data_IF_466183125455
#
_entry.id   IF_466183125455
#
_cell.length_a   1.000
_cell.length_b   1.000
_cell.length_c   1.000
_cell.angle_alpha   90.00
_cell.angle_beta   90.00
_cell.angle_gamma   90.00
#
_symmetry.space_group_name_H-M   'P 1'
#
loop_
_entity.id
_entity.type
_entity.pdbx_description
1 polymer ?
#
# COMPACT_ATOMS: atom_id res chain seq x y z
N UNK A 1 24.10 -11.18 -7.90
CA UNK A 1 24.24 -12.68 -7.33
C UNK A 1 23.31 -13.31 -6.77
N UNK A 2 23.08 -14.26 -7.54
CA UNK A 2 22.03 -14.99 -6.65
C UNK A 2 22.45 -15.73 -5.63
N UNK A 3 21.55 -15.50 -4.18
CA UNK A 3 22.19 -16.15 -3.05
C UNK A 3 22.19 -17.97 -3.26
N UNK A 4 23.84 -17.85 -3.10
CA UNK A 4 23.87 -19.57 -2.87
C UNK A 4 23.00 -19.96 -1.31
N UNK A 5 22.12 -20.73 -1.26
CA UNK A 5 21.22 -21.43 -0.37
C UNK A 5 21.69 -22.45 0.23
N UNK A 6 22.50 -22.86 -0.31
CA UNK A 6 23.00 -24.32 0.34
C UNK A 6 23.74 -24.18 1.76
N UNK A 7 24.52 -22.89 2.01
CA UNK A 7 25.00 -22.22 3.06
C UNK A 7 24.30 -22.43 4.52
N UNK A 8 22.83 -22.23 3.80
CA UNK A 8 21.83 -22.32 4.91
C UNK A 8 20.72 -23.57 4.97
N UNK A 9 21.23 -24.48 4.11
CA UNK A 9 20.40 -25.89 4.03
C UNK A 9 21.80 -26.66 3.60
N UNK A 10 22.35 -27.10 4.18
CA UNK A 10 23.00 -27.69 4.47
C UNK A 10 23.41 -29.37 4.36
N UNK A 11 22.50 -29.81 5.15
CA UNK A 11 21.78 -30.79 4.96
C UNK A 11 20.39 -31.71 3.83
N UNK A 12 20.38 -30.61 2.89
CA UNK A 12 19.60 -30.70 1.48
C UNK A 12 20.42 -31.17 0.52
N UNK A 13 19.87 -32.32 -0.37
CA UNK A 13 20.92 -33.14 -1.63
C UNK A 13 20.30 -31.87 -2.75
N UNK A 14 21.13 -31.83 -3.91
CA UNK A 14 20.40 -30.67 -4.98
C UNK A 14 19.16 -30.63 -5.58
N UNK A 15 18.58 -31.65 -5.59
CA UNK A 15 17.17 -31.28 -6.00
C UNK A 15 16.25 -30.83 -4.90
N UNK A 16 16.33 -31.00 -3.56
CA UNK A 16 15.48 -30.50 -2.35
C UNK A 16 16.03 -28.80 -2.40
N UNK A 17 17.06 -28.59 -2.82
CA UNK A 17 17.58 -27.28 -2.66
C UNK A 17 16.90 -26.46 -3.72
N UNK A 18 16.34 -26.92 -5.13
CA UNK A 18 15.94 -26.38 -6.08
C UNK A 18 14.20 -26.46 -5.91
N UNK A 19 13.64 -27.81 -5.31
CA UNK A 19 12.49 -27.56 -4.80
C UNK A 19 12.40 -26.67 -3.72
N UNK A 20 13.57 -26.17 -2.75
CA UNK A 20 13.13 -25.03 -1.70
C UNK A 20 13.47 -23.56 -2.38
N UNK A 21 13.98 -23.31 -3.79
CA UNK A 21 14.14 -22.22 -4.15
C UNK A 21 12.55 -21.88 -4.92
N UNK A 22 12.17 -23.23 -5.38
CA UNK A 22 10.34 -23.13 -5.99
C UNK A 22 9.57 -22.88 -4.84
N UNK A 23 9.45 -23.09 -3.53
CA UNK A 23 8.54 -23.02 -3.14
C UNK A 23 8.93 -21.56 -2.32
N UNK A 24 9.99 -20.83 -2.46
CA UNK A 24 10.57 -19.54 -1.46
C UNK A 24 9.55 -18.46 -2.63
N UNK A 25 9.42 -19.19 -3.72
CA UNK A 25 8.62 -18.15 -4.86
C UNK A 25 6.91 -18.32 -4.88
N UNK A 26 6.43 -18.80 -3.73
CA UNK A 26 5.23 -18.88 -3.74
C UNK A 26 5.13 -19.08 -2.46
N UNK A 27 4.47 -17.89 -1.57
CA UNK A 27 4.72 -17.78 -0.37
C UNK A 27 3.14 -18.08 0.43
N UNK A 28 2.56 -18.76 -0.60
CA UNK A 28 1.04 -19.66 0.22
C UNK A 28 0.97 -21.16 -0.28
N UNK A 29 2.52 -21.70 -0.62
CA UNK A 29 2.68 -22.68 -0.87
C UNK A 29 2.67 -23.83 0.70
N UNK A 30 2.10 -24.65 0.66
CA UNK A 30 1.76 -25.60 2.37
C UNK A 30 3.10 -25.69 2.81
N UNK A 31 4.81 -25.90 2.15
CA UNK A 31 5.52 -26.17 2.70
C UNK A 31 6.29 -24.89 3.11
N UNK A 32 5.75 -23.56 2.68
CA UNK A 32 6.52 -22.38 2.96
C UNK A 32 7.09 -22.08 4.38
N UNK A 33 5.54 -22.33 5.69
CA UNK A 33 6.43 -21.76 6.64
C UNK A 33 7.89 -22.95 7.36
N UNK A 34 7.52 -24.36 6.98
CA UNK A 34 8.36 -25.54 7.36
C UNK A 34 10.32 -24.92 6.93
N UNK A 35 9.94 -24.41 5.65
CA UNK A 35 10.99 -23.99 4.78
C UNK A 35 11.66 -22.76 5.25
N UNK A 36 10.86 -21.95 5.18
CA UNK A 36 11.41 -20.43 5.88
C UNK A 36 11.84 -20.53 7.40
N UNK A 37 11.22 -21.24 8.14
CA UNK A 37 11.68 -21.36 9.40
C UNK A 37 12.95 -21.97 9.73
N UNK A 38 13.83 -23.18 9.15
CA UNK A 38 14.52 -23.84 8.71
C UNK A 38 15.89 -22.41 8.34
N UNK A 39 15.35 -21.71 7.00
CA UNK A 39 16.25 -20.70 6.64
C UNK A 39 16.24 -19.60 8.06
N UNK A 40 15.19 -18.70 8.51
CA UNK A 40 15.72 -17.88 9.33
C UNK A 40 16.11 -18.58 11.31
N UNK A 41 15.99 -19.70 11.06
CA UNK A 41 16.64 -20.37 12.77
C UNK A 41 18.47 -20.47 11.87
N UNK A 42 18.65 -19.85 10.71
CA UNK A 42 20.40 -21.03 10.40
C UNK A 42 20.86 -18.91 9.75
N UNK A 43 19.81 -17.77 9.91
CA UNK A 43 20.04 -16.66 9.03
C UNK A 43 19.67 -15.65 9.75
N UNK A 44 20.83 -14.34 10.52
CA UNK A 44 20.40 -13.50 10.80
C UNK A 44 20.73 -12.51 10.09
N UNK A 45 20.64 -12.72 9.06
CA UNK A 45 21.15 -11.52 7.70
C UNK A 45 19.86 -10.83 7.00
N UNK A 46 19.11 -9.65 7.11
CA UNK A 46 17.89 -9.49 6.14
C UNK A 46 18.00 -9.65 4.74
N UNK A 47 19.44 -8.96 4.32
CA UNK A 47 19.52 -8.84 2.73
C UNK A 47 19.85 -9.98 2.38
N UNK A 48 20.18 -11.33 3.08
CA UNK A 48 20.55 -12.66 2.36
C UNK A 48 18.86 -12.86 2.10
N UNK A 49 17.42 -13.20 3.38
CA UNK A 49 16.58 -13.40 3.32
C UNK A 49 16.20 -12.78 2.22
N UNK A 50 15.87 -11.24 1.86
CA UNK A 50 15.52 -10.30 0.73
C UNK A 50 16.21 -10.43 -0.80
N UNK A 51 16.91 -11.26 -0.68
CA UNK A 51 17.47 -11.70 -1.76
C UNK A 51 16.73 -13.15 -2.54
N UNK A 52 15.63 -13.92 -1.31
CA UNK A 52 14.84 -14.87 -2.06
C UNK A 52 13.49 -14.67 -2.31
N UNK A 53 13.12 -13.73 -0.90
CA UNK A 53 11.54 -13.73 -1.30
C UNK A 53 11.86 -11.81 -1.26
N UNK A 54 10.59 -11.52 -1.58
CA UNK A 54 9.65 -9.84 -1.60
C UNK A 54 9.52 -10.14 0.28
N UNK A 55 9.81 -8.36 0.42
CA UNK A 55 9.63 -7.88 1.88
C UNK A 55 8.33 -8.21 1.95
N UNK A 56 7.49 -8.03 0.75
CA UNK A 56 5.86 -7.61 0.74
C UNK A 56 5.33 -9.08 1.06
N UNK A 57 6.07 -10.09 0.66
CA UNK A 57 5.54 -12.09 0.81
C UNK A 57 5.98 -12.27 2.15
N UNK A 58 6.97 -11.85 2.60
CA UNK A 58 7.58 -11.93 3.86
C UNK A 58 6.82 -11.09 5.32
N UNK A 59 6.33 -9.89 4.86
CA UNK A 59 5.09 -9.73 5.65
C UNK A 59 3.85 -10.15 5.52
N UNK A 60 3.55 -10.65 4.53
CA UNK A 60 2.27 -11.05 4.32
C UNK A 60 2.32 -12.79 5.37
N UNK A 61 3.28 -13.32 4.90
CA UNK A 61 3.45 -15.17 5.58
C UNK A 61 3.71 -15.03 6.61
N UNK A 62 4.45 -13.63 7.53
CA UNK A 62 5.23 -13.88 8.43
C UNK A 62 3.80 -14.42 9.76
N UNK A 63 2.97 -13.66 9.88
CA UNK A 63 2.36 -13.88 10.62
C UNK A 63 1.70 -15.57 11.27
N UNK A 64 1.71 -16.60 10.01
CA UNK A 64 1.68 -18.12 9.90
C UNK A 64 2.79 -18.67 9.89
N UNK A 65 3.68 -18.02 9.75
CA UNK A 65 5.29 -18.82 9.82
C UNK A 65 5.37 -18.50 11.16
N UNK A 66 5.35 -17.28 12.18
CA UNK A 66 5.28 -17.00 13.69
C UNK A 66 4.72 -18.31 14.23
N UNK A 67 3.78 -18.55 13.90
CA UNK A 67 2.71 -19.38 14.72
C UNK A 67 2.92 -20.99 14.53
N UNK A 68 3.74 -21.01 13.22
CA UNK A 68 4.14 -22.39 12.93
C UNK A 68 5.15 -22.81 13.64
N UNK A 69 6.35 -22.40 13.75
CA UNK A 69 7.60 -21.75 14.48
C UNK A 69 7.31 -21.75 16.00
N UNK A 70 6.13 -21.50 16.57
CA UNK A 70 5.85 -21.41 17.87
C UNK A 70 5.60 -22.69 18.31
N UNK A 71 4.91 -23.38 17.21
CA UNK A 71 4.83 -24.91 18.13
C UNK A 71 5.96 -25.98 17.74
N UNK A 72 7.02 -25.72 17.20
CA UNK A 72 8.18 -26.51 16.89
C UNK A 72 9.35 -26.00 18.11
N UNK A 73 9.26 -25.06 18.17
CA UNK A 73 10.07 -24.44 19.52
C UNK A 73 9.61 -23.31 20.19
N UNK A 74 9.45 -23.46 21.46
CA UNK A 74 8.60 -22.45 22.75
C UNK A 74 9.49 -21.21 22.56
N UNK A 75 10.78 -20.92 22.67
CA UNK A 75 11.40 -19.58 23.10
C UNK A 75 12.86 -19.59 22.21
N UNK A 76 12.94 -19.44 21.20
CA UNK A 76 14.12 -18.95 19.94
C UNK A 76 14.39 -17.59 19.64
N UNK A 77 15.69 -17.09 19.66
CA UNK A 77 16.01 -16.21 19.97
C UNK A 77 16.56 -15.53 18.09
N UNK A 78 16.47 -16.63 17.52
CA UNK A 78 16.14 -15.85 15.84
C UNK A 78 14.67 -15.41 16.05
N UNK A 79 13.73 -16.51 16.75
CA UNK A 79 12.32 -15.69 16.18
C UNK A 79 12.50 -14.55 16.43
N UNK A 80 12.46 -14.26 17.77
CA UNK A 80 12.21 -12.39 18.46
C UNK A 80 13.28 -12.02 17.63
N UNK A 81 14.42 -12.12 17.13
CA UNK A 81 15.08 -11.06 16.10
C UNK A 81 14.75 -10.65 15.04
N UNK A 82 14.10 -11.68 14.10
CA UNK A 82 13.18 -11.62 12.90
C UNK A 82 11.90 -11.17 13.30
N UNK A 83 10.91 -11.19 14.76
CA UNK A 83 10.25 -10.50 14.95
C UNK A 83 10.08 -8.79 14.76
N UNK A 84 11.53 -8.71 15.56
CA UNK A 84 11.76 -6.88 15.13
C UNK A 84 12.45 -6.41 14.02
N UNK A 85 13.00 -7.55 12.66
CA UNK A 85 12.69 -7.25 11.48
C UNK A 85 11.15 -6.79 10.41
N UNK A 86 10.60 -7.88 11.00
CA UNK A 86 8.85 -7.42 10.55
C UNK A 86 8.07 -6.49 11.46
N UNK A 87 8.33 -6.33 11.96
CA UNK A 87 7.77 -5.11 13.14
C UNK A 87 8.30 -3.39 12.42
N UNK A 88 9.38 -3.60 11.89
CA UNK A 88 10.47 -2.48 11.36
C UNK A 88 10.04 -2.31 9.99
N UNK A 89 9.38 -3.67 9.20
CA UNK A 89 9.27 -3.74 7.73
C UNK A 89 7.91 -2.78 7.84
N UNK A 90 6.76 -3.49 9.06
CA UNK A 90 5.67 -3.49 8.68
C UNK A 90 5.86 -1.37 8.87
N UNK A 91 6.09 -0.99 10.18
CA UNK A 91 6.31 0.33 10.39
C UNK A 91 6.82 0.89 8.80
N UNK A 92 8.00 0.96 8.16
CA UNK A 92 8.13 1.28 6.54
C UNK A 92 6.82 1.12 5.64
N UNK A 93 6.17 0.11 5.34
CA UNK A 93 5.48 0.06 4.79
C UNK A 93 4.31 0.96 4.93
N UNK A 94 3.85 0.70 6.33
CA UNK A 94 2.68 1.94 6.65
C UNK A 94 3.40 3.40 6.55
N UNK A 95 4.50 3.33 6.47
CA UNK A 95 5.15 4.85 6.27
C UNK A 95 4.77 5.28 4.78
N UNK A 96 5.25 4.11 3.67
CA UNK A 96 4.80 4.29 2.67
C UNK A 96 3.67 4.79 1.81
N UNK A 97 2.99 3.76 2.63
CA UNK A 97 1.20 4.12 1.92
C UNK A 97 0.91 5.36 2.72
N UNK A 98 1.68 5.70 3.76
CA UNK A 98 0.78 7.22 4.29
C UNK A 98 1.62 8.28 3.68
N UNK A 99 2.47 8.07 2.76
CA UNK A 99 3.00 9.36 1.29
C UNK A 99 2.16 9.73 1.39
N UNK A 100 1.84 11.54 1.33
CA UNK A 100 1.10 12.56 2.18
C UNK A 100 -0.28 12.26 1.48
N UNK A 101 -1.41 12.23 1.99
CA UNK A 101 -2.84 13.05 1.84
C UNK A 101 -2.30 14.22 1.42
N UNK A 102 -1.98 14.66 0.41
CA UNK A 102 -2.50 16.37 0.13
C UNK A 102 -1.37 16.89 -1.32
N UNK A 103 -0.93 15.78 -2.04
CA UNK A 103 -0.89 16.18 -3.62
C UNK A 103 -1.82 15.72 -4.37
N UNK A 104 -3.39 16.57 -4.31
CA UNK A 104 -4.30 16.49 -5.35
C UNK A 104 -3.72 15.87 -6.99
N UNK A 105 -4.30 14.87 -6.76
CA UNK A 105 -3.86 14.26 -8.08
C UNK A 105 -4.69 15.04 -8.87
N UNK A 106 -3.49 15.62 -10.25
CA UNK A 106 -3.46 16.84 -10.80
C UNK A 106 -5.36 16.24 -11.48
N UNK A 107 -6.25 15.34 -11.70
CA UNK A 107 -7.32 15.59 -12.32
C UNK A 107 -8.64 16.22 -11.29
N UNK A 108 -8.24 16.22 -9.84
CA UNK A 108 -8.76 16.65 -8.73
C UNK A 108 -8.30 18.36 -8.86
N UNK A 109 -7.43 19.06 -9.36
CA UNK A 109 -7.15 20.11 -9.12
C UNK A 109 -8.15 20.62 -10.03
N UNK A 110 -7.84 20.29 -11.40
CA UNK A 110 -8.93 20.33 -12.44
C UNK A 110 -10.21 20.43 -11.72
N UNK A 111 -10.97 19.19 -11.72
CA UNK A 111 -11.99 19.40 -10.82
C UNK A 111 -12.59 20.66 -9.78
N UNK A 112 -11.82 20.63 -8.99
CA UNK A 112 -11.81 21.65 -8.13
C UNK A 112 -11.64 22.68 -8.48
N UNK A 113 -11.17 23.39 -9.52
CA UNK A 113 -10.91 24.26 -10.48
C UNK A 113 -12.54 24.95 -11.28
N UNK A 114 -13.16 23.66 -11.75
CA UNK A 114 -14.32 23.86 -12.47
C UNK A 114 -15.46 24.08 -11.82
N UNK A 115 -15.38 23.61 -10.67
CA UNK A 115 -16.60 23.61 -9.91
C UNK A 115 -16.06 25.31 -8.77
N UNK A 116 -15.30 25.76 -8.68
CA UNK A 116 -15.09 26.88 -8.20
C UNK A 116 -15.08 28.04 -9.26
N UNK A 117 -14.99 27.69 -10.43
CA UNK A 117 -15.16 28.94 -11.31
C UNK A 117 -16.81 28.76 -11.86
N UNK A 118 -17.43 27.31 -11.76
CA UNK A 118 -18.74 27.37 -12.11
C UNK A 118 -19.46 28.28 -11.02
N UNK A 119 -18.90 27.94 -9.68
CA UNK A 119 -19.96 28.91 -8.25
C UNK A 119 -19.64 30.37 -8.74
N UNK A 120 -18.25 31.16 -8.98
CA UNK A 120 -18.12 32.17 -9.19
C UNK A 120 -18.71 32.68 -10.26
N UNK A 121 -19.27 31.70 -10.90
CA UNK A 121 -19.92 32.46 -12.64
C UNK A 121 -21.42 32.98 -12.27
N UNK A 122 -22.05 32.17 -11.01
CA UNK A 122 -23.48 31.95 -10.22
C UNK A 122 -22.89 32.63 -9.52
N UNK A 123 -22.89 33.23 -9.00
CA UNK A 123 -22.32 34.80 -8.15
C UNK A 123 -22.33 34.04 -6.30
N UNK A 124 -22.04 32.62 -6.05
CA UNK A 124 -22.63 31.60 -5.20
C UNK A 124 -21.21 31.94 -3.87
N UNK A 125 -21.31 32.06 -2.96
CA UNK A 125 -20.59 31.57 -2.00
C UNK A 125 -20.15 30.20 -1.47
N UNK A 126 -19.35 29.60 -1.20
CA UNK A 126 -18.88 28.31 -0.79
C UNK A 126 -20.31 27.99 0.30
N UNK A 127 -20.37 29.01 0.99
CA UNK A 127 -21.27 28.41 2.33
C UNK A 127 -22.92 28.37 1.62
N UNK A 128 -23.34 28.95 0.09
CA UNK A 128 -24.60 28.70 0.09
C UNK A 128 -24.22 27.47 -0.82
N UNK A 129 -23.46 26.94 -1.77
CA UNK A 129 -23.10 26.07 -2.26
C UNK A 129 -23.27 24.79 -1.19
N UNK A 130 -22.55 25.10 -0.17
CA UNK A 130 -22.60 23.82 1.03
C UNK A 130 -23.84 23.64 1.21
N UNK A 131 -25.07 24.57 1.82
CA UNK A 131 -26.12 24.69 2.00
C UNK A 131 -26.77 23.76 0.75
N UNK A 132 -26.60 24.21 -0.51
CA UNK A 132 -27.37 23.44 -1.48
C UNK A 132 -27.25 22.10 -1.86
N UNK A 133 -25.63 21.70 -1.77
CA UNK A 133 -25.40 20.34 -1.50
C UNK A 133 -25.61 19.55 0.19
N UNK A 134 -25.48 19.89 0.62
CA UNK A 134 -25.70 19.00 2.16
C UNK A 134 -24.09 18.71 2.30
N UNK A 135 -23.78 19.54 2.32
CA UNK A 135 -22.41 19.29 2.63
C UNK A 135 -21.38 20.79 3.50
N UNK A 136 -20.21 20.54 4.17
CA UNK A 136 -20.12 21.22 5.00
C UNK A 136 -18.90 22.70 4.05
N UNK A 137 -19.17 23.78 4.10
CA UNK A 137 -18.63 25.03 3.65
C UNK A 137 -16.82 24.39 3.44
N UNK A 138 -16.54 24.12 4.77
CA UNK A 138 -14.47 23.83 4.58
C UNK A 138 -14.91 22.36 3.37
N UNK A 139 -15.23 21.90 3.34
CA UNK A 139 -15.35 20.92 2.65
C UNK A 139 -15.77 21.27 1.15
N UNK A 140 -16.68 22.38 0.71
CA UNK A 140 -16.31 22.67 -0.37
C UNK A 140 -15.06 23.64 -0.76
N UNK A 141 -14.31 24.31 0.35
CA UNK A 141 -13.35 24.77 0.30
C UNK A 141 -11.88 23.97 -0.10
N UNK A 142 -11.98 22.64 0.32
CA UNK A 142 -11.00 21.39 0.19
C UNK A 142 -11.23 20.82 -1.14
N UNK A 143 -12.53 21.07 -1.61
CA UNK A 143 -12.76 19.97 -2.95
C UNK A 143 -12.23 21.09 -4.04
N UNK A 144 -12.31 22.50 -4.04
CA UNK A 144 -11.98 23.65 -4.87
C UNK A 144 -10.67 23.54 -5.31
N UNK A 145 -9.99 23.32 -3.87
CA UNK A 145 -8.67 23.20 -4.20
C UNK A 145 -7.78 22.34 -4.57
N UNK A 146 -8.81 20.86 -4.65
CA UNK A 146 -8.73 19.47 -5.52
C UNK A 146 -7.78 19.03 -4.55
N UNK A 147 -7.84 19.17 -2.72
CA UNK A 147 -7.87 18.62 -1.42
C UNK A 147 -7.90 17.22 -0.88
N UNK A 148 -9.37 17.13 -1.55
CA UNK A 148 -10.51 16.42 -1.09
C UNK A 148 -11.18 15.63 -2.44
N UNK A 149 -10.85 14.34 -1.81
CA UNK A 149 -11.39 12.53 -2.64
C UNK A 149 -12.81 13.26 -2.03
N UNK A 150 -13.56 13.51 -3.42
CA UNK A 150 -15.01 12.66 -3.23
C UNK A 150 -16.28 11.78 -3.82
N UNK A 151 -16.79 11.55 -3.64
CA UNK A 151 -17.50 10.73 -4.34
C UNK A 151 -18.28 10.84 -5.19
N UNK A 152 -18.42 10.05 -6.77
CA UNK A 152 -19.42 10.36 -7.84
C UNK A 152 -20.76 10.71 -7.37
N UNK A 153 -21.43 10.81 -6.33
CA UNK A 153 -22.38 11.17 -6.16
C UNK A 153 -22.24 12.35 -5.67
N UNK A 154 -21.36 12.81 -4.39
CA UNK A 154 -20.87 14.44 -4.49
C UNK A 154 -21.11 15.49 -5.13
N UNK A 155 -19.88 14.68 -6.33
CA UNK A 155 -19.96 15.61 -7.98
C UNK A 155 -20.83 15.65 -8.74
N UNK A 156 -21.72 14.94 -8.80
CA UNK A 156 -23.02 14.89 -9.33
C UNK A 156 -23.81 16.32 -8.81
N UNK A 157 -24.09 15.80 -7.66
CA UNK A 157 -24.83 16.67 -6.97
C UNK A 157 -24.18 18.46 -6.99
N UNK A 158 -22.85 18.66 -7.10
CA UNK A 158 -21.98 19.57 -7.50
C UNK A 158 -22.58 20.13 -8.63
N UNK A 159 -22.64 19.42 -9.61
CA UNK A 159 -22.75 19.29 -11.11
C UNK A 159 -24.20 19.52 -11.48
N UNK A 160 -25.04 19.49 -10.55
CA UNK A 160 -26.37 19.60 -10.39
C UNK A 160 -26.46 21.17 -10.09
N UNK A 161 -26.41 21.48 -9.18
CA UNK A 161 -26.74 22.71 -8.43
C UNK A 161 -25.80 24.14 -9.14
N UNK A 162 -24.54 23.68 -9.61
CA UNK A 162 -23.59 24.55 -10.04
C UNK A 162 -23.88 24.37 -12.06
N UNK A 163 -24.89 23.29 -12.25
CA UNK A 163 -25.11 23.63 -13.57
C UNK A 163 -24.06 22.87 -14.59
N UNK A 164 -23.16 22.33 -14.18
CA UNK A 164 -21.89 22.06 -14.97
C UNK A 164 -22.11 20.53 -15.76
N UNK A 165 -21.97 20.97 -17.09
CA UNK A 165 -23.12 20.09 -17.91
C UNK A 165 -21.89 19.08 -18.64
N UNK A 166 -20.90 19.33 -18.60
CA UNK A 166 -19.69 18.51 -18.68
C UNK A 166 -17.87 19.37 -18.41
N UNK A 167 -17.22 18.29 -17.66
CA UNK A 167 -16.06 17.96 -16.98
C UNK A 167 -15.16 17.87 -17.95
N UNK A 168 -13.94 18.96 -18.45
CA UNK A 168 -12.73 19.02 -19.75
C UNK A 168 -11.32 17.89 -18.25
N UNK A 169 -11.41 16.63 -18.75
CA UNK A 169 -10.40 16.10 -17.81
C UNK A 169 -9.38 15.46 -18.70
N UNK A 170 -9.19 16.15 -20.12
CA UNK A 170 -7.63 16.22 -21.08
C UNK A 170 -6.33 16.90 -19.77
N UNK A 171 -5.03 16.34 -20.22
CA UNK A 171 -4.12 16.71 -19.61
C UNK A 171 -3.87 18.08 -20.51
N UNK A 172 -3.70 19.12 -20.46
CA UNK A 172 -3.37 20.48 -20.98
C UNK A 172 -1.90 20.50 -21.70
N UNK A 173 -1.65 19.89 -22.74
CA UNK A 173 -0.62 19.44 -23.32
C UNK A 173 -0.47 18.81 -24.95
N UNK A 174 -1.62 18.43 -25.23
CA UNK A 174 -2.06 17.80 -26.99
C UNK A 174 -2.46 19.34 -27.73
N UNK A 175 -2.06 20.38 -28.10
CA UNK A 175 -2.31 21.13 -29.20
C UNK A 175 -0.88 21.28 -29.98
#
# INVERSE_FOLDING_TARGET
MKLDISKYFWDLNKEALQETRTIFKNHYHPMFPARLVTLLSRCDKPHDLFSLILKKDFIEAWPRVRSYWARLEKSSEFRNWWQTIYEELVREYQKKEKKPKGSPAFSFVKIGRAIRDARIAKHLSQQEVALKTHLKQPDISKIEEGRKNITLQTLIRLCRVLEIKQLDLSADGER
#
